data_IF_044199685919
#
_entry.id   IF_044199685919
#
_cell.length_a   1.000
_cell.length_b   1.000
_cell.length_c   1.000
_cell.angle_alpha   90.00
_cell.angle_beta   90.00
_cell.angle_gamma   90.00
#
_symmetry.space_group_name_H-M   'P 1'
#
loop_
_entity.id
_entity.type
_entity.pdbx_description
1 polymer ?
#
# COMPACT_ATOMS: atom_id res chain seq x y z
N UNK A 1 -56.46 -28.95 -16.57
CA UNK A 1 -55.35 -28.47 -16.22
C UNK A 1 -55.08 -26.29 -15.84
N UNK A 2 -55.22 -26.72 -14.35
CA UNK A 2 -55.04 -25.15 -13.35
C UNK A 2 -53.55 -25.46 -13.05
N UNK A 3 -52.31 -24.29 -13.40
CA UNK A 3 -51.07 -24.22 -13.25
C UNK A 3 -50.81 -24.38 -11.27
N UNK A 4 -50.28 -24.48 -10.60
CA UNK A 4 -49.93 -24.61 -9.70
C UNK A 4 -48.39 -23.64 -9.81
N UNK A 5 -48.43 -22.18 -9.84
CA UNK A 5 -47.33 -21.82 -9.92
C UNK A 5 -46.52 -21.72 -8.22
N UNK A 6 -45.32 -22.15 -8.68
CA UNK A 6 -44.08 -22.45 -7.02
C UNK A 6 -43.82 -20.98 -6.50
N UNK A 7 -44.29 -20.77 -5.48
CA UNK A 7 -43.58 -19.58 -4.60
C UNK A 7 -41.89 -19.76 -3.99
N UNK A 8 -41.62 -19.50 -4.75
CA UNK A 8 -39.49 -19.22 -3.94
C UNK A 8 -39.40 -18.19 -3.40
N UNK A 9 -38.64 -18.71 -1.73
CA UNK A 9 -39.15 -17.57 -1.09
C UNK A 9 -37.75 -16.75 -1.87
N UNK A 10 -37.83 -15.54 -2.10
CA UNK A 10 -36.67 -14.52 -2.43
C UNK A 10 -35.75 -14.18 -1.33
N UNK A 11 -34.97 -15.02 -1.00
CA UNK A 11 -33.57 -14.61 0.00
C UNK A 11 -32.54 -13.73 -0.57
N UNK A 12 -33.58 -12.31 -0.50
CA UNK A 12 -33.02 -11.01 -0.26
C UNK A 12 -31.74 -10.86 0.76
N UNK A 13 -30.18 -11.08 0.20
CA UNK A 13 -29.33 -10.99 0.19
C UNK A 13 -28.96 -10.02 0.31
N UNK A 14 -28.72 -9.02 0.77
CA UNK A 14 -28.84 -7.64 1.16
C UNK A 14 -26.98 -7.36 0.95
N UNK A 15 -26.20 -7.48 -0.61
CA UNK A 15 -25.29 -6.73 -1.08
C UNK A 15 -25.78 -5.07 -0.92
N UNK A 16 -25.18 -4.95 0.50
CA UNK A 16 -24.94 -3.88 0.73
C UNK A 16 -23.19 -3.52 -0.42
N UNK A 17 -23.21 -2.43 -0.84
CA UNK A 17 -22.04 -1.79 -1.55
C UNK A 17 -21.46 -1.30 -0.09
N UNK A 18 -20.40 -2.37 0.23
CA UNK A 18 -19.43 -1.39 1.50
C UNK A 18 -18.71 -0.27 0.55
N UNK A 19 -19.62 0.87 1.02
CA UNK A 19 -18.49 2.12 0.69
C UNK A 19 -16.93 1.80 1.69
N UNK A 20 -16.43 1.77 0.26
CA UNK A 20 -14.76 1.64 -0.03
C UNK A 20 -14.69 2.89 1.20
N UNK A 21 -14.48 3.43 2.53
CA UNK A 21 -14.24 4.24 2.95
C UNK A 21 -12.32 4.42 2.42
N UNK A 22 -11.78 6.09 2.17
CA UNK A 22 -10.98 5.56 1.82
C UNK A 22 -9.65 5.23 2.98
N UNK A 23 -8.71 5.10 2.38
CA UNK A 23 -8.29 3.86 3.41
C UNK A 23 -7.41 4.34 3.81
N UNK A 24 -6.88 4.99 5.09
CA UNK A 24 -6.31 5.67 5.57
C UNK A 24 -4.56 5.15 6.06
N UNK A 25 -4.04 5.81 5.20
CA UNK A 25 -2.67 5.33 5.55
C UNK A 25 -1.89 6.68 6.26
N UNK A 26 -0.12 5.81 6.64
CA UNK A 26 0.54 6.99 7.13
C UNK A 26 2.08 6.15 7.42
N UNK A 27 2.77 7.19 7.09
CA UNK A 27 4.53 6.86 7.02
C UNK A 27 4.58 6.74 8.38
N UNK A 28 5.60 5.93 8.94
CA UNK A 28 5.94 5.48 9.99
C UNK A 28 7.33 5.32 10.34
N UNK A 29 8.42 4.92 8.89
CA UNK A 29 9.33 5.24 8.52
C UNK A 29 9.52 5.21 6.78
N UNK A 30 10.51 6.27 6.28
CA UNK A 30 11.26 6.19 4.68
C UNK A 30 12.12 6.22 4.98
N UNK A 31 13.11 5.83 4.39
CA UNK A 31 14.87 5.56 4.58
C UNK A 31 15.58 4.97 3.57
N UNK A 32 16.66 5.32 3.08
CA UNK A 32 17.87 4.84 1.89
C UNK A 32 18.95 4.18 2.22
N UNK A 33 18.81 3.48 3.32
CA UNK A 33 19.97 3.12 4.09
C UNK A 33 21.50 2.48 2.79
N UNK A 34 22.46 2.41 3.34
CA UNK A 34 23.84 1.90 2.44
C UNK A 34 23.30 0.28 3.04
N UNK A 35 23.39 -0.53 2.45
CA UNK A 35 22.90 -2.42 2.96
C UNK A 35 24.43 -3.11 1.66
N UNK A 36 25.12 -2.48 1.48
CA UNK A 36 26.35 -2.90 0.84
C UNK A 36 27.24 -2.42 0.14
N UNK A 37 28.42 -2.51 0.00
CA UNK A 37 29.58 -1.80 -1.25
C UNK A 37 30.45 -3.31 -1.41
N UNK A 38 30.91 -3.22 -2.67
CA UNK A 38 31.24 -3.86 -3.93
C UNK A 38 31.94 -3.86 -4.99
N UNK A 39 32.78 -4.12 -5.58
CA UNK A 39 33.29 -3.95 -7.09
C UNK A 39 32.88 -2.22 -8.01
N UNK A 40 33.76 -1.49 -6.71
CA UNK A 40 33.66 0.29 -6.68
C UNK A 40 32.27 0.70 -6.93
N UNK A 41 31.65 0.04 -6.65
CA UNK A 41 29.80 0.50 -6.59
C UNK A 41 29.42 0.34 -4.60
N UNK A 42 28.70 1.39 -4.18
CA UNK A 42 27.66 1.12 -3.25
C UNK A 42 26.32 0.80 -3.59
N UNK A 43 25.71 0.07 -2.87
CA UNK A 43 24.22 -0.39 -2.61
C UNK A 43 23.41 0.07 -1.89
N UNK A 44 22.30 0.63 -2.38
CA UNK A 44 21.12 1.12 -1.44
C UNK A 44 19.65 0.49 -1.70
N UNK A 45 19.00 0.39 -0.50
CA UNK A 45 17.50 -0.02 -0.37
C UNK A 45 16.86 0.94 -0.09
N UNK A 46 15.81 0.97 -0.88
CA UNK A 46 14.54 1.88 -0.36
C UNK A 46 13.68 0.96 0.54
N UNK A 47 14.11 1.70 1.84
CA UNK A 47 13.16 1.15 3.22
C UNK A 47 11.70 1.36 3.46
N UNK A 48 10.72 1.13 3.70
CA UNK A 48 9.31 1.93 3.39
C UNK A 48 8.70 0.81 4.53
N UNK A 49 8.53 1.50 5.75
CA UNK A 49 7.58 1.28 6.80
C UNK A 49 6.30 1.59 7.34
N UNK A 50 5.31 1.46 7.02
CA UNK A 50 3.58 1.89 6.69
C UNK A 50 2.49 1.67 8.28
N UNK A 51 1.59 2.50 8.30
CA UNK A 51 0.75 2.09 8.74
C UNK A 51 -0.55 2.19 7.98
N UNK A 52 -1.54 1.30 7.68
CA UNK A 52 -2.75 0.93 7.32
C UNK A 52 -3.54 0.82 7.88
N UNK A 53 -4.67 1.83 8.34
CA UNK A 53 -6.07 1.62 8.65
C UNK A 53 -6.93 0.25 8.66
N UNK A 54 -7.27 -0.77 9.79
CA UNK A 54 -7.76 -1.96 9.12
C UNK A 54 -8.60 -1.89 7.81
N UNK A 55 -8.22 -2.46 7.19
CA UNK A 55 -9.42 -2.53 6.07
C UNK A 55 -10.32 -3.96 6.10
N UNK A 56 -11.13 -4.13 5.60
CA UNK A 56 -12.01 -5.31 5.62
C UNK A 56 -10.92 -6.55 5.37
N UNK A 57 -10.85 -7.54 5.53
CA UNK A 57 -10.26 -8.78 4.90
C UNK A 57 -9.67 -9.12 3.67
N UNK A 58 -8.70 -9.38 3.19
CA UNK A 58 -8.35 -9.55 1.77
C UNK A 58 -7.91 -8.56 0.95
N UNK A 59 -7.03 -7.32 1.32
CA UNK A 59 -6.76 -6.15 1.06
C UNK A 59 -5.07 -6.38 1.14
N UNK A 60 -4.45 -5.68 -0.01
CA UNK A 60 -2.96 -5.62 -0.01
C UNK A 60 -2.82 -3.99 0.05
N UNK A 61 -1.23 -3.94 0.34
CA UNK A 61 -0.44 -2.45 0.67
C UNK A 61 0.56 -2.54 -0.67
N UNK A 62 0.68 -1.40 -0.98
CA UNK A 62 1.71 -1.18 -1.86
C UNK A 62 2.06 0.19 -1.89
N UNK A 63 3.50 -0.01 -2.87
CA UNK A 63 4.30 1.20 -3.01
C UNK A 63 4.06 1.69 -4.44
N UNK A 64 4.04 2.48 -5.31
CA UNK A 64 4.83 3.06 -6.40
C UNK A 64 5.83 4.44 -6.22
N UNK A 65 7.16 4.04 -6.47
CA UNK A 65 8.48 5.01 -5.89
C UNK A 65 9.36 5.35 -7.57
N UNK A 66 9.82 6.63 -7.34
CA UNK A 66 10.52 6.60 -8.71
C UNK A 66 11.88 6.99 -7.99
N UNK A 67 12.67 7.53 -9.20
CA UNK A 67 14.30 7.89 -8.85
C UNK A 67 14.65 9.04 -9.84
N UNK A 68 13.89 9.12 -10.63
CA UNK A 68 13.63 9.99 -12.28
C UNK A 68 12.34 10.65 -12.15
N UNK A 69 11.94 11.97 -11.51
CA UNK A 69 10.40 12.34 -11.25
C UNK A 69 9.21 12.02 -12.31
N UNK A 70 9.16 10.66 -11.61
CA UNK A 70 7.83 9.64 -12.51
C UNK A 70 8.04 9.92 -13.60
N UNK A 71 9.25 9.58 -14.44
CA UNK A 71 9.46 9.07 -15.57
C UNK A 71 9.47 7.77 -15.73
N UNK A 72 9.89 6.76 -14.83
CA UNK A 72 9.78 5.47 -14.54
C UNK A 72 9.17 5.27 -13.21
N UNK A 73 7.80 4.33 -13.14
CA UNK A 73 7.74 4.59 -11.72
C UNK A 73 7.59 2.75 -11.90
N UNK A 74 8.65 2.09 -10.32
CA UNK A 74 8.80 1.23 -9.95
C UNK A 74 7.53 0.69 -9.12
N UNK A 75 6.94 -0.29 -9.04
CA UNK A 75 6.16 -0.80 -8.17
C UNK A 75 7.01 -1.88 -7.11
N UNK A 76 6.37 -1.54 -5.98
CA UNK A 76 6.70 -2.31 -4.69
C UNK A 76 5.48 -3.05 -3.96
N UNK A 77 5.30 -4.37 -3.88
CA UNK A 77 4.54 -4.79 -2.55
C UNK A 77 4.90 -4.31 -1.09
N UNK A 78 4.34 -4.42 -0.19
CA UNK A 78 4.23 -3.93 0.98
C UNK A 78 3.73 -5.34 2.37
N UNK A 79 4.54 -6.13 2.56
CA UNK A 79 4.31 -7.22 3.86
C UNK A 79 3.84 -6.48 4.95
N UNK A 80 2.51 -7.47 5.36
CA UNK A 80 1.98 -7.27 6.55
C UNK A 80 2.75 -7.68 7.18
N UNK A 81 3.01 -6.72 8.71
CA UNK A 81 4.04 -7.34 9.68
C UNK A 81 3.29 -7.66 11.16
N UNK A 82 2.29 -6.88 11.52
CA UNK A 82 1.62 -6.89 13.01
C UNK A 82 0.77 -5.83 12.78
N UNK A 83 -0.49 -6.16 13.68
CA UNK A 83 -1.38 -5.21 13.85
C UNK A 83 -0.76 -4.51 15.39
N UNK A 84 -1.09 -2.87 15.36
CA UNK A 84 -0.76 -2.25 16.13
C UNK A 84 -1.69 -1.18 17.10
N UNK A 85 -2.08 -1.52 18.31
CA UNK A 85 -2.97 -0.39 18.68
C UNK A 85 -3.41 1.03 18.65
N UNK A 86 -4.29 1.73 18.00
CA UNK A 86 -4.25 3.05 17.71
C UNK A 86 -5.36 3.54 19.26
N UNK A 87 -5.12 5.34 19.01
CA UNK A 87 -5.59 5.79 19.57
C UNK A 87 -7.27 6.28 20.89
N UNK A 88 -7.85 5.69 19.18
CA UNK A 88 -9.13 5.17 19.23
C UNK A 88 -9.72 3.85 19.85
N UNK A 89 -9.02 3.17 19.92
CA UNK A 89 -9.40 1.50 20.59
C UNK A 89 -9.62 1.09 19.94
N UNK A 90 -9.10 0.82 18.19
CA UNK A 90 -8.82 0.09 17.04
C UNK A 90 -7.16 -0.45 16.58
N UNK A 91 -7.42 -0.89 15.91
CA UNK A 91 -5.62 -1.36 15.40
C UNK A 91 -5.38 -1.24 14.08
N UNK A 92 -4.57 -0.43 14.01
CA UNK A 92 -4.00 -0.58 12.54
C UNK A 92 -3.12 -1.36 12.59
N UNK A 93 -2.62 -1.74 11.23
CA UNK A 93 -1.96 -2.95 10.64
C UNK A 93 -0.57 -2.02 10.14
N UNK A 94 0.63 -2.70 10.46
CA UNK A 94 1.96 -2.33 10.09
C UNK A 94 2.40 -3.02 8.81
N UNK A 95 3.01 -2.43 7.48
CA UNK A 95 2.99 -3.12 6.67
C UNK A 95 4.63 -2.48 6.32
N UNK A 96 5.72 -3.55 5.64
CA UNK A 96 7.04 -3.11 5.54
C UNK A 96 7.05 -3.69 4.01
N UNK A 97 8.52 -2.91 3.45
CA UNK A 97 8.78 -2.91 2.27
C UNK A 97 10.02 -2.78 2.15
N UNK A 98 11.15 -3.65 1.19
CA UNK A 98 12.55 -3.43 1.25
C UNK A 98 12.77 -3.47 -0.54
N UNK A 99 13.38 -2.35 -0.80
CA UNK A 99 13.36 -2.40 -2.92
C UNK A 99 15.08 -1.93 -2.79
N UNK A 100 15.05 -2.84 -3.48
CA UNK A 100 16.63 -2.30 -4.20
C UNK A 100 16.69 -1.29 -5.35
N UNK A 101 17.76 -0.06 -4.53
CA UNK A 101 17.88 1.06 -5.70
C UNK A 101 18.92 0.48 -6.83
N UNK A 102 18.75 0.46 -7.94
CA UNK A 102 20.12 0.21 -9.00
C UNK A 102 21.18 1.23 -8.57
N UNK A 103 22.66 0.42 -8.68
CA UNK A 103 23.63 1.23 -8.40
C UNK A 103 24.06 2.24 -9.42
N UNK A 104 23.92 2.35 -10.58
CA UNK A 104 23.64 3.79 -11.11
C UNK A 104 22.70 4.70 -10.88
N UNK A 105 21.87 5.18 -9.85
CA UNK A 105 20.80 5.71 -9.84
C UNK A 105 21.71 6.90 -8.95
N UNK A 106 21.92 8.46 -9.73
CA UNK A 106 22.47 9.57 -8.79
C UNK A 106 22.37 10.53 -9.18
N UNK A 107 21.73 11.60 -8.54
CA UNK A 107 21.15 11.77 -6.85
C UNK A 107 20.62 10.37 -6.37
N UNK A 108 20.52 9.87 -5.55
CA UNK A 108 19.71 9.10 -4.60
C UNK A 108 18.51 9.63 -3.69
N UNK A 109 17.74 10.17 -4.69
CA UNK A 109 16.05 10.96 -4.05
C UNK A 109 15.03 10.02 -4.36
N UNK A 110 14.45 9.26 -3.72
CA UNK A 110 12.93 8.61 -3.98
C UNK A 110 12.01 9.70 -3.47
N UNK A 111 11.16 9.00 -4.47
CA UNK A 111 9.46 9.97 -4.45
C UNK A 111 9.02 8.55 -4.24
N UNK A 112 7.73 9.01 -3.57
CA UNK A 112 7.04 7.86 -3.77
C UNK A 112 5.40 8.56 -3.25
N UNK A 113 4.33 7.31 -3.59
CA UNK A 113 3.21 7.17 -2.97
C UNK A 113 2.70 5.65 -2.49
N UNK A 114 1.88 5.53 -1.30
CA UNK A 114 1.34 4.36 -0.92
C UNK A 114 -0.02 4.00 -2.00
N UNK A 115 0.00 2.96 -1.83
CA UNK A 115 -1.33 2.61 -2.36
C UNK A 115 -2.42 1.37 -1.53
N UNK A 116 -3.12 1.24 -1.49
CA UNK A 116 -3.98 0.12 -0.91
C UNK A 116 -5.01 -0.35 -1.33
N UNK A 117 -5.25 -1.89 -2.00
CA UNK A 117 -5.75 -2.67 -2.94
C UNK A 117 -7.17 -3.19 -1.85
N UNK A 118 -8.41 -2.57 -2.00
CA UNK A 118 -9.53 -3.27 -1.22
C UNK A 118 -9.53 -5.20 -1.89
N UNK A 119 -10.25 -5.88 -1.03
CA UNK A 119 -10.53 -6.69 -1.51
C UNK A 119 -11.28 -7.13 -2.67
N UNK A 120 -12.06 -5.93 -3.38
CA UNK A 120 -12.57 -5.53 -4.47
C UNK A 120 -11.55 -5.47 -5.55
N UNK A 121 -10.21 -5.20 -5.25
CA UNK A 121 -9.23 -5.13 -6.24
C UNK A 121 -9.47 -3.47 -6.63
N UNK A 122 -10.62 -2.71 -5.37
CA UNK A 122 -10.52 -0.76 -6.03
C UNK A 122 -9.54 -0.48 -5.42
N UNK A 123 -8.34 0.65 -5.62
CA UNK A 123 -7.25 1.12 -5.64
C UNK A 123 -6.90 2.29 -4.62
N UNK A 124 -6.78 3.03 -3.44
CA UNK A 124 -7.15 4.18 -2.90
C UNK A 124 -5.16 4.73 -2.81
N UNK A 125 -5.10 5.99 -2.74
CA UNK A 125 -3.97 6.19 -3.02
C UNK A 125 -3.58 7.25 -1.59
N UNK A 126 -2.61 6.97 -0.91
CA UNK A 126 -1.60 8.23 -0.71
C UNK A 126 -0.45 9.05 -0.62
N UNK A 127 -0.91 10.20 -1.87
CA UNK A 127 0.13 10.85 -2.58
C UNK A 127 0.72 12.03 -1.58
N UNK A 128 0.44 11.54 -0.41
CA UNK A 128 0.80 13.33 0.36
C UNK A 128 -0.35 14.46 -0.14
N UNK A 129 -1.11 14.26 -0.62
CA UNK A 129 -1.87 15.23 -1.07
C UNK A 129 -1.81 16.18 -2.64
N UNK A 130 -1.05 15.37 -3.30
CA UNK A 130 -0.72 15.29 -4.57
C UNK A 130 0.84 15.62 -4.64
N UNK A 131 1.61 15.84 -3.38
CA UNK A 131 2.72 16.22 -3.49
C UNK A 131 3.81 15.25 -3.56
N UNK A 132 3.56 13.99 -2.92
CA UNK A 132 3.94 12.79 -2.92
C UNK A 132 4.91 12.60 -1.42
N UNK A 133 5.40 11.34 -1.37
CA UNK A 133 6.60 11.70 -0.06
C UNK A 133 7.82 11.44 -1.00
N UNK A 134 9.23 12.38 -0.08
CA UNK A 134 10.05 12.17 -0.42
C UNK A 134 11.46 11.70 0.49
N UNK A 135 12.09 10.92 0.06
CA UNK A 135 14.05 10.06 0.54
C UNK A 135 14.25 10.60 0.10
N UNK A 136 15.56 10.47 0.70
CA UNK A 136 17.20 10.28 0.32
C UNK A 136 17.91 9.84 1.73
N UNK A 137 19.79 9.59 1.14
CA UNK A 137 20.47 8.52 2.21
C UNK A 137 20.59 10.04 3.58
#
# INVERSE_FOLDING_TARGET
MRNLIRSLPATLTLLLPGLATAETTWVITASVPVVGAGGGSVYHQFTLNTGVWPVAPGHAAGVAYTWDGWRTTNWGTLQWKYNQSNTYGSQDEVWAGNFNIPPWVSPIVIEYAIYVDDASGARTWNNNGGSNYVCAP
#
